data_IF_823913274871
#
_entry.id   IF_823913274871
#
_cell.length_a   1.000
_cell.length_b   1.000
_cell.length_c   1.000
_cell.angle_alpha   90.00
_cell.angle_beta   90.00
_cell.angle_gamma   90.00
#
_symmetry.space_group_name_H-M   'P 1'
#
loop_
_entity.id
_entity.type
_entity.pdbx_description
1 polymer ?
#
# COMPACT_ATOMS: atom_id res chain seq x y z
N UNK A 1 0.38 5.34 -9.01
CA UNK A 1 1.67 5.11 -10.02
C UNK A 1 2.71 6.02 -9.55
N UNK A 2 4.01 5.56 -9.99
CA UNK A 2 5.51 5.69 -10.01
C UNK A 2 6.10 6.69 -10.49
N UNK A 3 6.62 7.60 -9.41
CA UNK A 3 7.26 9.03 -10.07
C UNK A 3 9.05 9.26 -9.83
N UNK A 4 9.41 7.92 -9.01
CA UNK A 4 10.90 7.28 -9.34
C UNK A 4 11.59 8.75 -8.98
N UNK A 5 10.84 9.28 -7.92
CA UNK A 5 12.06 10.53 -7.21
C UNK A 5 11.62 11.88 -8.03
N UNK A 6 11.52 11.69 -9.22
CA UNK A 6 10.68 13.28 -9.64
C UNK A 6 9.53 13.86 -8.53
N UNK A 7 9.23 14.76 -8.65
CA UNK A 7 8.36 15.57 -7.60
C UNK A 7 7.13 15.21 -8.39
N UNK A 8 6.44 14.46 -7.35
CA UNK A 8 4.80 14.51 -8.09
C UNK A 8 3.79 15.28 -7.95
N UNK A 9 2.82 15.22 -9.26
CA UNK A 9 2.26 16.75 -8.84
C UNK A 9 1.20 16.70 -7.79
N UNK A 10 1.37 18.10 -7.23
CA UNK A 10 0.01 18.16 -6.05
C UNK A 10 -1.14 17.97 -6.43
N UNK A 11 -1.92 17.23 -5.88
CA UNK A 11 -3.07 16.32 -5.91
C UNK A 11 -4.13 17.24 -6.59
N UNK A 12 -4.53 18.55 -6.32
CA UNK A 12 -4.93 19.59 -7.08
C UNK A 12 -4.75 19.94 -8.67
N UNK A 13 -3.71 19.91 -8.62
CA UNK A 13 -2.99 19.86 -10.25
C UNK A 13 -2.95 18.76 -11.29
N UNK A 14 -4.19 17.30 -10.89
CA UNK A 14 -4.13 16.35 -11.64
C UNK A 14 -6.20 16.60 -11.88
N UNK A 15 -6.26 16.87 -13.26
CA UNK A 15 -7.78 16.54 -13.12
C UNK A 15 -8.32 15.65 -13.22
N UNK A 16 -8.72 14.23 -13.02
CA UNK A 16 -9.13 13.71 -12.81
C UNK A 16 -10.58 13.23 -13.36
N UNK A 17 -11.18 12.21 -13.75
CA UNK A 17 -12.51 12.14 -13.69
C UNK A 17 -13.24 11.37 -12.86
N UNK A 18 -14.65 11.87 -12.87
CA UNK A 18 -15.07 11.62 -11.71
C UNK A 18 -14.97 10.05 -11.27
N UNK A 19 -15.10 9.99 -10.14
CA UNK A 19 -14.87 8.18 -9.45
C UNK A 19 -13.72 7.93 -9.61
N UNK A 20 -12.28 9.01 -10.05
CA UNK A 20 -11.36 8.20 -10.05
C UNK A 20 -10.31 9.22 -8.83
N UNK A 21 -9.86 7.99 -8.09
CA UNK A 21 -8.67 8.45 -6.93
C UNK A 21 -7.36 8.32 -7.68
N UNK A 22 -6.15 9.30 -7.48
CA UNK A 22 -4.62 8.65 -7.94
C UNK A 22 -3.95 8.49 -6.73
N UNK A 23 -3.56 7.48 -6.34
CA UNK A 23 -2.24 7.31 -5.37
C UNK A 23 -0.79 7.17 -6.54
N UNK A 24 -0.32 8.02 -5.56
CA UNK A 24 1.35 8.18 -6.13
C UNK A 24 1.76 7.23 -4.50
N UNK A 25 2.60 6.21 -5.05
CA UNK A 25 2.85 5.14 -4.34
C UNK A 25 4.47 5.57 -3.74
N UNK A 26 5.27 6.09 -4.59
CA UNK A 26 6.75 6.36 -3.50
C UNK A 26 6.24 6.81 -2.08
N UNK A 27 5.31 7.64 -1.72
CA UNK A 27 4.97 8.03 -0.89
C UNK A 27 3.69 7.11 0.12
N UNK A 28 3.12 6.28 -0.66
CA UNK A 28 2.10 5.25 -0.14
C UNK A 28 2.63 5.03 1.18
N UNK A 29 1.08 4.94 1.82
CA UNK A 29 1.28 4.21 3.15
C UNK A 29 1.36 2.89 2.88
N UNK A 30 1.81 2.28 3.73
CA UNK A 30 2.28 0.57 3.68
C UNK A 30 1.06 -0.21 3.38
N UNK A 31 -0.34 -0.23 3.92
CA UNK A 31 -1.64 -0.76 4.01
C UNK A 31 -1.69 -0.57 2.78
N UNK A 32 -1.94 0.94 1.80
CA UNK A 32 -2.27 0.82 0.93
C UNK A 32 -1.57 -0.10 -0.58
N UNK A 33 -0.57 0.89 -0.13
CA UNK A 33 0.97 0.30 -1.32
C UNK A 33 0.64 -1.76 -1.19
N UNK A 34 0.05 -1.86 0.08
CA UNK A 34 0.23 -3.90 0.32
C UNK A 34 -0.98 -4.04 -0.65
N UNK A 35 -1.66 -3.13 -0.64
CA UNK A 35 -2.84 -3.67 -1.08
C UNK A 35 -2.77 -3.47 -3.03
N UNK A 36 -2.29 -2.57 -3.50
CA UNK A 36 -1.97 -2.58 -5.01
C UNK A 36 -0.87 -2.99 -5.31
N UNK A 37 -0.10 -3.46 -4.39
CA UNK A 37 1.07 -4.71 -4.67
C UNK A 37 0.46 -5.99 -4.31
N UNK A 38 -0.53 -7.15 -4.02
CA UNK A 38 -1.59 -7.36 -4.45
C UNK A 38 -2.97 -7.68 -5.53
N UNK A 39 -3.27 -6.83 -5.11
CA UNK A 39 -5.04 -7.02 -5.44
C UNK A 39 -4.48 -6.22 -7.08
N UNK A 40 -3.67 -5.11 -7.43
CA UNK A 40 -3.58 -3.81 -8.23
C UNK A 40 -3.19 -5.19 -9.41
N UNK A 41 -3.65 -4.09 -10.93
CA UNK A 41 -3.86 -4.82 -11.98
C UNK A 41 -2.90 -3.40 -13.30
N UNK A 42 -1.86 -4.32 -13.47
CA UNK A 42 -0.83 -3.38 -14.37
C UNK A 42 -1.35 -2.59 -15.60
N UNK A 43 -1.06 -1.55 -15.42
CA UNK A 43 -1.81 -0.53 -17.22
C UNK A 43 -0.24 -0.34 -17.51
N UNK A 44 1.19 -0.17 -17.07
CA UNK A 44 1.96 0.20 -17.87
C UNK A 44 3.58 -0.06 -17.08
N UNK A 45 4.12 -0.10 -17.80
CA UNK A 45 5.46 -0.99 -16.80
C UNK A 45 7.12 -0.63 -17.93
N UNK A 46 7.79 -0.10 -17.82
CA UNK A 46 9.28 0.51 -17.97
C UNK A 46 10.04 0.23 -17.27
N UNK A 47 9.75 -0.42 -16.23
CA UNK A 47 10.68 -1.24 -15.63
C UNK A 47 10.45 -2.44 -14.80
N UNK A 48 10.23 -3.41 -15.35
CA UNK A 48 9.62 -4.73 -14.96
C UNK A 48 10.58 -5.05 -13.86
N UNK A 49 12.00 -4.86 -13.52
CA UNK A 49 12.55 -5.98 -12.64
C UNK A 49 12.54 -4.41 -11.57
N UNK A 50 12.59 -3.33 -11.47
CA UNK A 50 12.20 -2.49 -10.18
C UNK A 50 10.57 -2.59 -9.82
N UNK A 51 9.37 -2.67 -10.57
CA UNK A 51 8.44 -3.66 -10.25
C UNK A 51 8.70 -5.00 -9.71
N UNK A 52 8.75 -5.54 -10.27
CA UNK A 52 8.93 -6.82 -9.21
C UNK A 52 9.86 -6.93 -8.41
N UNK A 53 10.89 -6.12 -7.75
CA UNK A 53 11.25 -6.00 -6.61
C UNK A 53 10.57 -5.20 -5.46
N UNK A 54 10.10 -3.68 -6.21
CA UNK A 54 9.17 -3.30 -5.29
C UNK A 54 7.82 -4.03 -4.63
N UNK A 55 7.73 -4.98 -5.73
CA UNK A 55 6.08 -6.18 -5.27
C UNK A 55 6.30 -6.48 -4.63
N UNK A 56 7.85 -7.36 -4.46
CA UNK A 56 8.24 -8.25 -3.95
C UNK A 56 8.24 -8.23 -2.21
N UNK A 57 8.81 -6.99 -2.04
CA UNK A 57 9.50 -6.33 -0.78
C UNK A 57 8.15 -5.31 -0.24
N UNK A 58 7.28 -4.82 -0.86
CA UNK A 58 6.09 -4.40 -0.54
C UNK A 58 4.71 -5.72 -0.09
N UNK A 59 4.78 -6.78 -0.91
CA UNK A 59 4.04 -7.64 -0.52
C UNK A 59 4.47 -8.66 0.80
N UNK A 60 5.56 -8.83 1.44
CA UNK A 60 6.13 -9.32 2.45
C UNK A 60 6.13 -8.43 3.82
N UNK A 61 6.22 -7.09 3.79
CA UNK A 61 5.92 -5.88 4.40
C UNK A 61 4.65 -5.69 4.68
N UNK A 62 3.75 -5.97 3.83
CA UNK A 62 2.33 -5.75 3.98
C UNK A 62 1.72 -7.11 4.77
N UNK A 63 1.93 -8.15 4.23
CA UNK A 63 1.52 -9.63 4.77
C UNK A 63 2.07 -9.71 6.20
N UNK A 64 3.14 -9.58 6.70
CA UNK A 64 3.80 -9.46 8.12
C UNK A 64 3.22 -8.21 9.44
N UNK A 65 2.53 -7.22 8.41
CA UNK A 65 2.41 -6.21 9.25
C UNK A 65 0.26 -6.49 9.83
N UNK A 66 0.01 -7.46 8.40
CA UNK A 66 -1.32 -7.83 8.66
C UNK A 66 -1.55 -8.92 10.01
N UNK A 67 -0.51 -9.84 9.80
CA UNK A 67 -0.27 -10.84 10.91
C UNK A 67 -0.04 -10.40 12.05
N UNK A 68 0.75 -9.77 12.42
CA UNK A 68 1.09 -8.76 13.76
C UNK A 68 -0.09 -7.52 13.95
N UNK A 69 -0.92 -7.42 13.34
CA UNK A 69 -2.10 -6.46 13.89
C UNK A 69 -3.05 -7.69 14.05
N UNK A 70 -3.18 -8.78 13.51
CA UNK A 70 -4.21 -10.11 13.78
C UNK A 70 -3.79 -10.31 15.50
N UNK A 71 -2.71 -10.60 15.56
CA UNK A 71 -2.58 -11.15 16.73
C UNK A 71 -2.55 -10.26 17.79
N UNK A 72 -2.24 -8.83 17.53
CA UNK A 72 -2.27 -7.25 18.51
C UNK A 72 -4.22 -7.68 19.13
N UNK A 73 -4.91 -7.51 17.76
CA UNK A 73 -6.28 -7.52 17.94
C UNK A 73 -6.53 -8.86 18.90
N UNK A 74 -6.35 -10.03 18.59
CA UNK A 74 -6.51 -11.00 19.64
C UNK A 74 -6.51 -10.84 21.11
N UNK A 75 -5.02 -10.59 21.02
CA UNK A 75 -4.52 -9.75 22.67
C UNK A 75 -5.40 -9.22 23.45
N UNK A 76 -5.65 -7.73 22.28
CA UNK A 76 -6.81 -6.86 22.98
C UNK A 76 -7.93 -7.41 23.50
N UNK A 77 -8.73 -7.73 22.45
CA UNK A 77 -9.95 -8.59 22.36
C UNK A 77 -10.06 -9.76 24.13
N UNK A 78 -8.68 -10.88 23.80
CA UNK A 78 -8.72 -11.59 25.40
C UNK A 78 -8.66 -10.75 26.48
N UNK A 79 -7.75 -9.56 26.19
CA UNK A 79 -7.76 -8.23 27.69
C UNK A 79 -8.79 -7.69 27.90
N UNK A 80 -9.52 -7.67 27.25
CA UNK A 80 -10.98 -6.67 27.64
C UNK A 80 -11.71 -8.37 27.90
N UNK A 81 -12.01 -8.78 27.63
CA UNK A 81 -13.04 -9.99 27.93
C UNK A 81 -12.73 -10.45 29.51
N UNK A 82 -11.32 -10.50 30.15
CA UNK A 82 -10.76 -10.51 30.87
C UNK A 82 -10.74 -9.64 32.49
N UNK A 83 -11.24 -8.39 31.39
CA UNK A 83 -11.33 -7.05 32.57
C UNK A 83 -9.95 -6.30 32.78
N UNK A 84 -9.30 -6.33 31.68
CA UNK A 84 -8.23 -5.68 32.25
C UNK A 84 -7.54 -4.67 31.05
#
# INVERSE_FOLDING_TARGET
AWWGGERAPAPWDVVLPDGVDLLVLDDAPLVLAGRVALHGRLLFDDDPPARVAWQGDTRTAHLDAQLRAAELARVFDEGRAHGR
#
